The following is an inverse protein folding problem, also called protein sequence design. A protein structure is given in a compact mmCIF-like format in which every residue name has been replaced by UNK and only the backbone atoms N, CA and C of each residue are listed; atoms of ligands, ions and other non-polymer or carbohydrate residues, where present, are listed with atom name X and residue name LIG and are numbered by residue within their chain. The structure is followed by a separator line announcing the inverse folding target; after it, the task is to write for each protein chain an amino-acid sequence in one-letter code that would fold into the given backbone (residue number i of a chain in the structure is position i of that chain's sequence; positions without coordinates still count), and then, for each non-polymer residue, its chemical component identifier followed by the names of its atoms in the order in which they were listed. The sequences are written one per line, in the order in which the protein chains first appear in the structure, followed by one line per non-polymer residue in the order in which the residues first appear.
data_IF_048862568163
#
_entry.id   IF_048862568163
#
_cell.length_a   1.000
_cell.length_b   1.000
_cell.length_c   1.000
_cell.angle_alpha   90.00
_cell.angle_beta   90.00
_cell.angle_gamma   90.00
#
_symmetry.space_group_name_H-M   'P 1'
#
loop_
_entity.id
_entity.type
_entity.pdbx_description
1 polymer ?
#
# COMPACT_ATOMS: atom_id res chain seq x y z
N UNK A 1 16.49 -16.87 -12.57
CA UNK A 1 17.09 -15.83 -13.32
C UNK A 1 15.95 -14.90 -13.42
N UNK A 2 15.95 -14.22 -12.12
CA UNK A 2 14.86 -13.37 -11.99
C UNK A 2 15.05 -11.67 -13.01
N UNK A 3 14.52 -11.32 -14.11
CA UNK A 3 14.84 -10.27 -14.66
C UNK A 3 13.59 -9.39 -13.75
N UNK A 4 14.98 -8.61 -13.08
CA UNK A 4 14.05 -6.90 -12.66
C UNK A 4 13.75 -6.49 -13.82
N UNK A 5 12.82 -6.29 -13.48
CA UNK A 5 12.07 -5.40 -14.45
C UNK A 5 11.91 -3.94 -13.65
N UNK A 6 12.81 -2.78 -14.10
CA UNK A 6 13.06 -1.65 -13.78
C UNK A 6 11.95 -0.70 -14.28
N UNK A 7 10.62 -0.69 -13.57
CA UNK A 7 9.43 0.97 -14.03
C UNK A 7 10.28 1.62 -14.27
N UNK A 8 10.32 2.15 -15.52
CA UNK A 8 11.20 3.47 -15.29
C UNK A 8 10.23 4.56 -15.62
N UNK A 9 10.20 5.44 -14.09
CA UNK A 9 9.64 6.66 -13.56
C UNK A 9 9.72 7.74 -14.45
N UNK A 10 9.24 7.71 -15.87
CA UNK A 10 9.40 8.66 -16.44
C UNK A 10 9.17 9.89 -15.58
N UNK A 11 9.76 10.82 -14.65
CA UNK A 11 9.31 11.92 -14.52
C UNK A 11 9.23 13.71 -15.52
N UNK A 12 7.82 13.20 -15.82
CA UNK A 12 7.37 14.44 -16.60
C UNK A 12 7.55 15.46 -15.85
N UNK A 13 9.14 16.30 -15.35
CA UNK A 13 8.74 17.72 -14.97
C UNK A 13 7.84 18.65 -15.57
N UNK A 14 6.78 19.34 -15.14
CA UNK A 14 6.29 20.29 -15.60
C UNK A 14 7.12 21.65 -16.34
N UNK A 15 6.49 21.95 -17.60
CA UNK A 15 7.55 22.95 -18.22
C UNK A 15 7.98 24.35 -17.65
N UNK A 16 8.64 24.38 -16.81
CA UNK A 16 9.52 25.16 -15.85
C UNK A 16 9.82 25.20 -14.64
N UNK A 17 9.67 24.18 -13.91
CA UNK A 17 10.57 23.80 -12.97
C UNK A 17 12.06 23.72 -13.59
N UNK A 18 13.01 24.53 -12.78
CA UNK A 18 14.69 23.96 -13.12
C UNK A 18 14.60 22.78 -11.91
N UNK A 19 15.05 21.92 -12.37
CA UNK A 19 15.97 20.64 -11.40
C UNK A 19 16.65 21.62 -10.28
N UNK A 20 16.63 21.51 -9.26
CA UNK A 20 17.36 22.07 -8.21
C UNK A 20 19.07 21.07 -7.64
N UNK A 21 20.25 21.85 -8.38
CA UNK A 21 21.07 21.09 -8.19
C UNK A 21 21.53 20.65 -6.93
N UNK A 22 20.86 20.46 -6.40
CA UNK A 22 21.19 19.69 -5.09
C UNK A 22 20.64 18.47 -4.30
N UNK A 23 19.77 17.59 -5.53
CA UNK A 23 19.17 16.41 -5.29
C UNK A 23 19.83 15.40 -5.05
N UNK A 24 19.27 14.58 -4.32
CA UNK A 24 19.85 13.42 -4.29
C UNK A 24 19.13 11.68 -4.95
N UNK A 25 19.52 11.24 -5.81
CA UNK A 25 18.64 10.35 -6.06
C UNK A 25 18.73 9.03 -5.67
N UNK A 26 18.44 8.31 -5.04
CA UNK A 26 18.95 6.87 -4.71
C UNK A 26 17.85 5.25 -4.86
N UNK A 27 17.96 4.60 -5.59
CA UNK A 27 17.38 3.12 -5.46
C UNK A 27 18.29 2.23 -4.73
N UNK A 28 17.21 1.46 -4.12
CA UNK A 28 17.78 0.39 -2.78
C UNK A 28 16.23 -0.63 -2.65
N UNK A 29 16.99 -1.96 -2.45
CA UNK A 29 16.28 -3.28 -2.35
C UNK A 29 15.88 -3.43 -1.00
N UNK A 30 14.40 -2.81 -0.87
CA UNK A 30 14.20 -2.84 1.06
C UNK A 30 12.88 -2.63 1.11
N UNK A 31 12.40 -3.98 2.21
CA UNK A 31 10.92 -4.50 2.51
C UNK A 31 10.54 -5.45 1.03
N UNK A 32 11.20 -6.16 0.19
CA UNK A 32 10.74 -7.04 -0.45
C UNK A 32 10.81 -6.80 -2.04
N UNK A 33 10.98 -5.03 -1.84
CA UNK A 33 10.90 -4.69 -3.59
C UNK A 33 11.95 -3.16 -3.69
N UNK A 34 11.81 -2.35 -4.25
CA UNK A 34 12.33 -1.62 -4.53
C UNK A 34 12.27 -0.16 -3.90
N UNK A 35 12.88 0.39 -3.40
CA UNK A 35 12.84 2.11 -2.58
C UNK A 35 13.17 2.67 -3.96
N UNK A 36 13.07 3.83 -4.70
CA UNK A 36 13.45 5.11 -5.30
C UNK A 36 12.95 6.30 -4.45
N UNK A 37 14.13 6.89 -4.12
CA UNK A 37 14.14 8.49 -3.48
C UNK A 37 14.82 9.17 -3.62
N UNK A 38 14.13 10.48 -4.19
CA UNK A 38 14.58 11.41 -4.43
C UNK A 38 14.49 12.56 -3.15
N UNK A 39 15.16 13.34 -2.71
CA UNK A 39 15.39 14.57 -1.76
C UNK A 39 16.25 15.45 -2.45
N UNK A 40 15.40 16.71 -1.81
CA UNK A 40 15.94 17.77 -2.26
C UNK A 40 16.36 18.86 -1.18
N UNK A 41 17.78 19.11 -1.16
CA UNK A 41 17.74 20.28 0.29
C UNK A 41 18.63 21.45 0.13
N UNK A 42 19.34 22.12 1.20
CA UNK A 42 20.56 22.94 1.13
C UNK A 42 21.26 22.91 -0.19
N UNK A 43 22.05 21.86 0.13
CA UNK A 43 22.97 21.14 -0.18
C UNK A 43 22.99 19.60 -0.62
N UNK A 44 23.97 19.41 -1.44
CA UNK A 44 23.73 17.55 -1.42
C UNK A 44 24.63 16.85 -0.63
N UNK A 45 25.35 17.46 0.86
CA UNK A 45 25.47 17.03 1.54
C UNK A 45 24.30 16.63 2.82
N UNK A 46 23.46 18.06 2.48
CA UNK A 46 22.18 17.74 3.63
C UNK A 46 21.53 17.01 3.06
N UNK A 47 21.05 16.71 1.82
CA UNK A 47 20.19 15.61 0.63
C UNK A 47 20.06 14.54 1.00
N UNK A 48 21.77 14.10 0.96
CA UNK A 48 22.77 12.55 1.40
C UNK A 48 22.12 12.66 2.94
N UNK A 49 21.90 12.77 3.61
CA UNK A 49 22.11 12.87 5.24
C UNK A 49 20.63 12.62 5.59
N UNK A 50 19.50 13.57 4.88
CA UNK A 50 18.22 13.54 4.93
C UNK A 50 17.46 12.01 3.97
N UNK A 51 18.28 12.14 3.26
CA UNK A 51 17.77 10.70 2.74
C UNK A 51 18.59 9.41 3.19
N UNK A 52 19.65 9.24 3.79
CA UNK A 52 20.05 8.39 4.95
C UNK A 52 18.93 8.51 6.10
N UNK A 53 18.96 9.52 6.05
CA UNK A 53 17.91 9.16 8.18
C UNK A 53 16.49 8.45 7.21
N UNK A 54 15.76 8.79 6.01
CA UNK A 54 14.74 8.17 5.66
C UNK A 54 14.98 6.84 5.16
N UNK A 55 15.90 6.34 4.72
CA UNK A 55 16.19 5.01 4.65
C UNK A 55 16.57 4.25 6.00
N UNK A 56 17.44 4.66 6.83
CA UNK A 56 17.21 3.77 8.16
C UNK A 56 16.28 3.63 9.08
N UNK A 57 14.69 5.12 8.49
CA UNK A 57 13.44 4.50 9.30
C UNK A 57 12.67 3.56 8.69
N UNK A 58 12.95 3.14 7.33
CA UNK A 58 12.63 2.53 6.88
C UNK A 58 12.76 1.06 6.91
N UNK A 59 14.19 0.52 6.71
CA UNK A 59 14.92 -0.54 7.93
C UNK A 59 14.57 -0.79 9.00
N UNK A 60 14.46 0.63 9.57
CA UNK A 60 14.08 -0.19 11.17
C UNK A 60 12.40 -0.65 11.28
N UNK A 61 11.96 -0.31 10.36
CA UNK A 61 10.26 -0.24 10.21
C UNK A 61 9.81 -1.86 9.19
N UNK A 62 10.93 -2.38 8.82
CA UNK A 62 11.11 -3.61 7.85
C UNK A 62 11.78 -5.13 8.80
N UNK A 63 12.87 -4.34 9.75
CA UNK A 63 12.98 -5.27 11.10
C UNK A 63 11.84 -5.52 12.18
N UNK A 64 10.78 -4.38 12.63
CA UNK A 64 9.75 -4.59 13.24
C UNK A 64 8.64 -5.48 12.84
N UNK A 65 8.33 -5.32 11.32
CA UNK A 65 7.09 -5.72 10.85
C UNK A 65 7.31 -7.12 9.99
N UNK A 66 8.19 -7.26 9.57
CA UNK A 66 8.87 -8.22 8.29
C UNK A 66 8.24 -9.89 9.13
N UNK A 67 6.98 -10.12 8.24
CA UNK A 67 6.98 -11.67 8.75
C UNK A 67 7.37 -12.68 8.10
N UNK A 68 8.70 -12.41 6.95
CA UNK A 68 9.20 -13.37 6.54
C UNK A 68 10.40 -13.72 7.46
N UNK A 69 10.73 -12.64 8.15
CA UNK A 69 11.66 -12.33 9.62
C UNK A 69 10.90 -12.79 10.68
N UNK A 70 12.00 -14.27 11.72
CA UNK A 70 11.59 -14.70 12.61
C UNK A 70 12.10 -13.84 13.70
N UNK A 71 12.81 -13.55 13.44
CA UNK A 71 12.95 -11.98 14.62
C UNK A 71 12.08 -10.96 15.05
N UNK A 72 11.42 -10.12 13.91
CA UNK A 72 10.76 -9.20 14.19
C UNK A 72 9.66 -9.08 15.32
N UNK A 73 9.51 -7.81 15.37
CA UNK A 73 8.71 -8.03 16.25
C UNK A 73 7.17 -8.48 15.94
N UNK A 74 6.30 -8.36 15.32
CA UNK A 74 4.87 -8.59 14.55
C UNK A 74 4.99 -10.11 14.70
N UNK A 75 6.36 -10.94 13.58
CA UNK A 75 6.44 -12.34 13.94
C UNK A 75 6.18 -12.76 15.27
N UNK A 76 6.84 -12.31 16.37
CA UNK A 76 6.92 -12.72 17.78
C UNK A 76 5.15 -12.58 17.84
N UNK A 77 4.68 -11.44 17.69
CA UNK A 77 3.23 -11.52 18.30
C UNK A 77 2.60 -12.22 17.75
N UNK A 78 2.31 -12.86 16.40
CA UNK A 78 2.29 -13.60 15.11
C UNK A 78 2.45 -15.02 16.31
N UNK A 79 3.22 -15.50 16.85
CA UNK A 79 3.83 -16.82 17.42
C UNK A 79 3.86 -16.83 19.01
N UNK A 80 2.92 -15.46 19.57
CA UNK A 80 2.78 -15.68 20.68
C UNK A 80 1.33 -16.80 21.24
N UNK A 81 1.36 -17.28 22.62
CA UNK A 81 0.45 -17.85 22.55
C UNK A 81 -0.99 -17.67 23.10
N UNK A 82 -2.16 -18.10 22.57
CA UNK A 82 -3.37 -17.12 23.10
C UNK A 82 -3.71 -16.93 24.49
N UNK A 83 -4.09 -15.77 24.72
CA UNK A 83 -5.03 -15.31 25.80
C UNK A 83 -3.31 -14.99 26.76
N UNK A 84 -1.89 -15.16 26.07
CA UNK A 84 -1.19 -14.31 26.75
C UNK A 84 -0.96 -12.55 26.23
N UNK A 85 -0.83 -12.01 27.04
CA UNK A 85 -0.35 -10.66 26.43
C UNK A 85 1.01 -10.07 26.58
N UNK A 86 1.34 -9.62 24.83
CA UNK A 86 2.83 -9.31 24.75
C UNK A 86 3.19 -8.09 24.87
N UNK A 87 4.09 -7.66 25.30
CA UNK A 87 4.51 -5.75 25.14
C UNK A 87 4.54 -5.30 24.04
N UNK A 88 4.36 -4.65 23.44
CA UNK A 88 4.91 -4.57 22.19
C UNK A 88 5.52 -2.84 22.29
N UNK A 89 6.65 -2.45 21.06
CA UNK A 89 6.76 -1.12 21.15
C UNK A 89 6.05 -0.18 20.56
N UNK A 90 6.87 1.68 21.05
CA UNK A 90 5.05 2.58 20.51
C UNK A 90 4.94 2.76 19.28
N UNK A 91 6.10 1.86 18.14
CA UNK A 91 5.74 1.90 17.39
C UNK A 91 4.94 0.75 16.53
N UNK A 92 5.15 -0.44 16.48
CA UNK A 92 3.76 -1.08 16.79
C UNK A 92 3.05 -1.18 17.31
N UNK A 93 2.73 -0.68 18.16
CA UNK A 93 1.58 -0.15 19.08
C UNK A 93 0.74 0.58 18.56
N UNK A 94 1.38 1.51 17.63
CA UNK A 94 0.41 2.52 16.93
C UNK A 94 0.14 2.09 15.30
N UNK A 95 1.03 1.38 15.07
CA UNK A 95 0.77 1.26 13.49
C UNK A 95 -0.29 0.12 13.85
N UNK A 96 -0.65 -0.79 14.85
CA UNK A 96 -1.78 -1.36 14.77
C UNK A 96 -2.82 -1.16 15.26
N UNK A 97 -2.84 0.27 15.96
CA UNK A 97 -3.80 1.10 16.22
C UNK A 97 -4.58 1.82 14.62
N UNK A 98 -4.03 2.31 13.93
CA UNK A 98 -3.58 2.82 12.99
C UNK A 98 -4.53 1.68 11.78
N UNK A 99 -3.61 0.41 11.83
CA UNK A 99 -4.52 -0.50 11.32
C UNK A 99 -5.99 -1.12 11.74
N UNK A 100 -6.19 -1.34 12.50
CA UNK A 100 -7.37 -1.25 13.31
C UNK A 100 -8.48 -0.29 13.44
N UNK A 101 -7.95 1.01 13.23
CA UNK A 101 -8.89 1.90 12.95
C UNK A 101 -9.42 1.54 11.16
N UNK A 102 -8.13 1.30 10.35
CA UNK A 102 -8.80 0.92 9.20
C UNK A 102 -9.44 -0.25 8.52
N UNK A 103 -9.68 -1.04 9.47
CA UNK A 103 -10.38 -2.16 9.93
C UNK A 103 -11.33 -2.23 9.90
N UNK A 104 -11.88 -0.89 11.04
CA UNK A 104 -13.37 -0.73 11.32
C UNK A 104 -14.11 0.19 9.98
N UNK A 105 -13.34 1.07 9.63
CA UNK A 105 -13.48 2.02 8.79
C UNK A 105 -13.86 1.12 7.40
N UNK A 106 -13.73 0.42 7.30
CA UNK A 106 -13.63 -0.43 5.77
C UNK A 106 -14.74 -1.75 6.15
N UNK A 107 -15.28 -1.52 7.42
CA UNK A 107 -16.06 -2.85 7.75
C UNK A 107 -15.62 -3.89 7.35
N UNK A 108 -14.23 -4.42 7.88
CA UNK A 108 -13.62 -5.25 7.21
C UNK A 108 -13.35 -5.47 5.81
N UNK A 109 -13.15 -4.53 4.81
CA UNK A 109 -12.89 -4.95 3.52
C UNK A 109 -11.43 -5.23 3.60
N UNK A 110 -10.78 -4.39 4.33
CA UNK A 110 -9.19 -4.52 4.76
C UNK A 110 -9.10 -5.21 6.11
N UNK A 111 -9.12 -6.50 6.15
CA UNK A 111 -8.30 -7.12 7.12
C UNK A 111 -6.75 -7.49 7.00
N UNK A 112 -5.98 -7.17 7.82
CA UNK A 112 -4.80 -7.88 8.34
C UNK A 112 -4.44 -9.28 8.61
N UNK A 113 -5.66 -9.58 9.57
CA UNK A 113 -5.87 -10.97 10.07
C UNK A 113 -6.07 -11.77 9.49
N UNK A 114 -5.53 -12.13 8.25
CA UNK A 114 -6.15 -12.81 6.69
C UNK A 114 -4.67 -14.31 7.10
N UNK A 115 -4.21 -13.94 7.47
CA UNK A 115 -2.97 -15.08 7.54
C UNK A 115 -2.82 -16.35 7.29
N UNK A 116 -4.10 -17.30 8.09
CA UNK A 116 -4.40 -18.33 7.96
C UNK A 116 -5.25 -18.43 6.49
N UNK A 117 -6.00 -17.60 5.72
CA UNK A 117 -6.31 -17.68 4.49
C UNK A 117 -5.44 -17.15 3.48
N UNK A 118 -3.90 -16.74 4.04
CA UNK A 118 -2.87 -16.87 2.84
C UNK A 118 -2.13 -18.02 3.22
N UNK A 119 -2.28 -18.87 4.22
CA UNK A 119 -1.65 -19.95 3.89
C UNK A 119 -3.32 -21.01 3.55
N UNK A 120 -4.21 -20.75 3.40
CA UNK A 120 -5.00 -21.65 2.89
C UNK A 120 -5.00 -22.15 1.28
N UNK A 121 -4.99 -20.78 0.89
CA UNK A 121 -4.32 -20.30 -0.25
C UNK A 121 -2.77 -20.40 -0.71
N UNK A 122 -2.35 -20.82 0.02
CA UNK A 122 -0.64 -21.01 -0.32
C UNK A 122 0.26 -20.01 -0.79
N UNK A 123 -0.23 -18.61 -0.98
CA UNK A 123 0.14 -17.77 -1.53
C UNK A 123 1.41 -17.48 -1.20
N UNK A 124 2.44 -17.63 -0.47
CA UNK A 124 3.61 -17.60 0.21
C UNK A 124 4.45 -19.08 -0.56
N UNK A 125 3.81 -20.12 -1.13
CA UNK A 125 3.89 -21.26 -1.64
C UNK A 125 3.87 -21.71 -2.89
N UNK A 126 3.71 -20.77 -3.70
CA UNK A 126 3.14 -21.16 -4.97
C UNK A 126 1.82 -21.33 -5.70
N UNK A 127 0.99 -21.04 -4.61
CA UNK A 127 -0.17 -20.78 -5.04
C UNK A 127 -1.03 -22.51 -5.13
N UNK A 128 -2.08 -22.54 -4.43
CA UNK A 128 -3.37 -23.88 -4.50
C UNK A 128 -4.36 -22.73 -3.94
N UNK A 129 -6.04 -23.90 -5.03
CA UNK A 129 -7.18 -23.26 -4.51
C UNK A 129 -7.29 -24.29 -3.31
N UNK A 130 -7.89 -24.02 -2.61
CA UNK A 130 -8.16 -24.39 -0.66
C UNK A 130 -9.72 -25.22 -1.45
N UNK A 131 -10.23 -26.27 -0.79
CA UNK A 131 -11.45 -26.45 -0.64
C UNK A 131 -12.66 -25.51 0.27
N UNK A 132 -13.59 -25.91 -0.10
CA UNK A 132 -14.84 -24.86 0.67
C UNK A 132 -14.90 -24.69 1.89
N UNK A 133 -14.22 -25.79 2.39
CA UNK A 133 -14.28 -26.09 4.20
C UNK A 133 -13.02 -25.53 4.91
N UNK A 134 -11.84 -25.90 4.39
CA UNK A 134 -10.46 -25.36 4.80
C UNK A 134 -10.63 -23.60 4.18
N UNK A 135 -11.45 -23.30 3.65
CA UNK A 135 -11.28 -21.81 3.36
C UNK A 135 -12.34 -20.94 4.12
N UNK A 136 -13.83 -22.27 4.78
CA UNK A 136 -14.45 -21.34 5.56
C UNK A 136 -13.10 -21.16 7.00
N UNK A 137 -12.99 -22.50 7.42
CA UNK A 137 -12.19 -22.93 8.64
C UNK A 137 -10.90 -22.02 8.79
N UNK A 138 -10.32 -21.23 7.50
CA UNK A 138 -9.58 -20.13 7.58
C UNK A 138 -9.65 -18.85 7.75
N UNK A 139 -10.81 -18.46 6.96
CA UNK A 139 -11.68 -17.18 7.30
C UNK A 139 -12.01 -17.16 8.82
N UNK A 140 -12.81 -18.19 9.27
CA UNK A 140 -13.41 -18.41 10.66
C UNK A 140 -12.44 -18.27 11.77
N UNK A 141 -11.34 -18.88 11.58
CA UNK A 141 -10.34 -19.05 12.70
C UNK A 141 -9.02 -17.34 12.35
N UNK A 142 -8.98 -16.54 11.60
CA UNK A 142 -8.50 -15.30 11.34
C UNK A 142 -9.19 -14.21 11.94
N UNK A 143 -9.09 -12.97 10.96
CA UNK A 143 -9.79 -12.10 10.98
C UNK A 143 -8.99 -11.23 12.34
N UNK A 144 -9.23 -9.49 12.46
CA UNK A 144 -8.54 -8.44 12.86
C UNK A 144 -9.20 -8.67 14.70
N UNK A 145 -11.00 -9.12 14.21
CA UNK A 145 -11.51 -9.19 15.62
C UNK A 145 -10.67 -10.38 16.51
N UNK A 146 -9.54 -11.22 16.67
CA UNK A 146 -8.84 -12.15 17.47
C UNK A 146 -7.78 -10.86 17.92
N UNK A 147 -7.69 -9.82 17.61
CA UNK A 147 -6.44 -9.24 18.68
C UNK A 147 -7.58 -8.60 19.40
N UNK A 148 -7.10 -8.64 20.46
CA UNK A 148 -6.91 -7.53 21.58
C UNK A 148 -5.74 -6.63 21.53
N UNK A 149 -5.90 -5.90 21.60
CA UNK A 149 -5.06 -4.38 21.59
C UNK A 149 -5.25 -3.54 22.61
N UNK A 150 -4.57 -3.33 23.57
CA UNK A 150 -4.65 -2.49 25.17
C UNK A 150 -4.00 -0.89 25.05
N UNK A 151 -4.79 -0.05 25.71
CA UNK A 151 -3.82 1.30 25.92
C UNK A 151 -2.98 1.65 26.10
N UNK A 152 -1.67 0.50 26.68
CA UNK A 152 -0.97 0.50 27.68
C UNK A 152 0.26 0.01 26.30
N UNK A 153 0.05 -0.38 24.97
CA UNK A 153 0.50 -0.93 24.25
C UNK A 153 0.86 -3.09 24.41
N UNK A 154 0.00 -3.46 25.38
CA UNK A 154 -0.16 -4.40 25.00
C UNK A 154 -0.94 -5.32 23.89
N UNK A 155 -0.59 -6.28 23.70
CA UNK A 155 -1.64 -6.94 22.61
C UNK A 155 -1.51 -8.47 22.73
N UNK A 156 -2.82 -9.38 22.14
CA UNK A 156 -3.15 -10.35 22.97
C UNK A 156 -4.26 -10.81 21.54
N UNK A 157 -3.26 -12.23 21.14
CA UNK A 157 -4.38 -13.18 20.20
C UNK A 157 -5.38 -13.82 21.18
N UNK A 158 -6.37 -13.37 20.74
CA UNK A 158 -7.38 -14.16 21.13
C UNK A 158 -7.52 -15.47 20.58
N UNK A 159 -7.63 -16.32 19.08
CA UNK A 159 -7.64 -17.16 18.20
C UNK A 159 -6.42 -17.69 17.99
N UNK A 160 -6.30 -19.39 17.79
CA UNK A 160 -5.02 -19.70 17.67
C UNK A 160 -4.54 -19.31 15.89
N UNK A 161 -5.32 -19.34 15.05
CA UNK A 161 -5.52 -18.67 13.52
C UNK A 161 -5.38 -17.09 13.18
N UNK A 162 -5.10 -16.66 14.23
CA UNK A 162 -5.09 -14.99 14.34
C UNK A 162 -3.18 -15.16 13.27
N UNK A 163 -3.41 -15.01 12.36
CA UNK A 163 -1.82 -14.37 11.81
C UNK A 163 -2.11 -13.19 10.85
N UNK A 164 -1.33 -11.81 11.69
CA UNK A 164 -1.19 -10.48 10.99
C UNK A 164 -0.23 -10.40 10.04
N UNK A 165 -0.59 -10.19 9.07
CA UNK A 165 0.36 -10.10 7.62
C UNK A 165 0.83 -8.67 7.40
N UNK A 166 1.87 -8.21 7.11
CA UNK A 166 2.16 -6.55 6.64
C UNK A 166 1.93 -6.30 5.52
N UNK A 167 1.26 -7.23 4.33
CA UNK A 167 1.53 -6.80 2.99
C UNK A 167 0.76 -6.33 2.67
N UNK A 168 -0.43 -5.86 3.56
CA UNK A 168 -1.43 -4.29 3.22
C UNK A 168 -1.12 -3.23 4.28
N UNK A 169 -0.12 -3.24 4.44
CA UNK A 169 0.18 -1.78 5.08
C UNK A 169 1.39 -1.74 5.63
N UNK A 170 1.95 -2.74 5.43
CA UNK A 170 3.69 -2.56 6.01
C UNK A 170 4.70 -1.15 4.94
N UNK A 171 4.24 -1.12 3.82
CA UNK A 171 5.35 -0.08 3.25
C UNK A 171 4.37 1.30 3.42
N UNK A 172 2.90 1.44 3.69
CA UNK A 172 2.65 2.27 4.13
C UNK A 172 2.94 2.98 5.37
N UNK A 173 3.07 2.26 6.29
CA UNK A 173 4.01 2.58 7.82
C UNK A 173 5.52 2.95 7.77
N UNK A 174 5.97 2.10 6.78
CA UNK A 174 7.60 2.50 6.52
C UNK A 174 7.95 3.78 5.75
N UNK A 175 7.16 3.98 5.09
CA UNK A 175 6.85 5.75 4.09
C UNK A 175 6.30 6.61 5.35
N UNK A 176 5.63 6.47 6.06
CA UNK A 176 5.53 7.80 7.04
C UNK A 176 6.55 7.57 8.32
N UNK A 177 6.75 6.70 8.62
CA UNK A 177 8.03 6.44 9.46
C UNK A 177 9.40 7.52 8.74
N UNK A 178 9.30 7.11 7.16
CA UNK A 178 10.45 8.06 6.35
C UNK A 178 10.36 9.38 6.15
N UNK A 179 9.30 9.81 6.04
CA UNK A 179 8.67 11.28 6.00
C UNK A 179 8.46 12.05 7.17
N UNK A 180 8.72 10.78 8.72
CA UNK A 180 8.65 11.35 10.09
C UNK A 180 10.00 11.62 10.33
N UNK A 181 11.45 10.65 9.81
CA UNK A 181 12.31 11.20 9.98
C UNK A 181 12.93 12.28 8.83
N UNK A 182 12.52 12.25 7.57
CA UNK A 182 12.69 14.00 6.61
C UNK A 182 12.26 15.07 7.63
N UNK A 183 11.07 14.91 8.27
CA UNK A 183 11.32 16.05 9.17
C UNK A 183 11.75 16.43 10.73
N UNK A 184 11.81 15.48 11.11
CA UNK A 184 12.85 15.39 12.32
C UNK A 184 14.31 16.02 11.83
N UNK A 185 14.83 15.02 10.51
CA UNK A 185 16.11 15.84 10.33
C UNK A 185 16.62 17.21 9.91
N UNK A 186 14.84 17.62 9.43
CA UNK A 186 15.08 19.14 8.96
C UNK A 186 15.70 19.52 8.07
N UNK A 187 16.42 18.97 7.13
CA UNK A 187 17.61 19.29 6.11
C UNK A 187 16.44 19.30 4.60
N UNK A 188 15.62 18.27 4.92
CA UNK A 188 15.15 17.91 3.33
C UNK A 188 13.82 19.10 3.00
N UNK A 189 13.98 20.10 2.38
CA UNK A 189 12.67 20.52 1.58
C UNK A 189 11.60 19.93 1.05
N UNK A 190 11.87 18.82 0.05
CA UNK A 190 11.51 18.20 -0.71
C UNK A 190 11.50 17.14 -0.88
N UNK A 191 10.73 15.88 -1.24
CA UNK A 191 11.38 14.40 -1.15
C UNK A 191 10.13 13.62 -2.11
N UNK A 192 10.77 12.61 -2.66
CA UNK A 192 9.51 11.70 -3.01
C UNK A 192 9.95 10.48 -3.02
N UNK A 193 9.46 9.33 -2.37
CA UNK A 193 9.54 8.44 -1.96
C UNK A 193 8.55 7.05 -3.24
N UNK A 194 9.44 5.98 -3.50
CA UNK A 194 8.28 5.26 -4.13
C UNK A 194 8.52 3.68 -3.58
N UNK A 195 8.32 3.09 -2.71
CA UNK A 195 8.22 1.51 -2.37
C UNK A 195 7.36 0.76 -3.07
N UNK A 196 8.77 0.11 -4.18
CA UNK A 196 7.40 -0.96 -4.67
C UNK A 196 6.06 -0.34 -5.09
N UNK A 197 5.48 1.09 -5.82
CA UNK A 197 4.94 1.58 -6.48
C UNK A 197 3.69 2.04 -5.40
N UNK A 198 3.81 2.13 -4.48
CA UNK A 198 3.13 2.81 -3.24
C UNK A 198 4.28 4.49 -3.12
N UNK A 199 3.60 5.40 -3.61
CA UNK A 199 4.58 6.80 -2.94
C UNK A 199 4.00 7.36 -1.72
N UNK A 200 5.08 8.39 -1.53
CA UNK A 200 4.73 9.37 -0.77
C UNK A 200 5.78 10.33 -0.63
N UNK A 201 5.10 11.88 -0.45
CA UNK A 201 5.53 13.04 -0.49
C UNK A 201 5.57 14.07 0.21
N UNK A 202 7.34 14.40 0.43
CA UNK A 202 7.32 15.21 1.49
C UNK A 202 7.81 16.86 1.24
N UNK A 203 7.29 17.99 2.06
CA UNK A 203 7.67 19.31 1.57
C UNK A 203 6.48 19.86 1.17
N UNK A 204 6.47 21.23 0.68
CA UNK A 204 5.49 22.13 0.47
C UNK A 204 6.01 22.68 -0.91
N UNK A 205 4.76 23.33 -1.83
CA UNK A 205 5.35 24.52 -2.87
C UNK A 205 5.75 23.52 -3.96
N UNK A 206 6.12 22.27 -4.26
CA UNK A 206 6.11 21.30 -5.07
C UNK A 206 5.18 20.56 -5.83
N UNK A 207 4.61 20.47 -7.01
CA UNK A 207 3.68 19.47 -7.54
C UNK A 207 4.45 18.66 -7.81
N UNK A 208 4.04 17.28 -7.81
CA UNK A 208 5.10 16.11 -8.35
C UNK A 208 3.55 15.27 -9.03
N UNK A 209 4.05 15.19 -10.11
CA UNK A 209 3.35 14.57 -11.29
C UNK A 209 3.81 12.97 -11.45
N UNK A 210 2.56 11.91 -11.01
CA UNK A 210 2.97 10.39 -10.47
C UNK A 210 2.32 9.56 -12.03
N UNK A 211 3.03 8.53 -12.51
CA UNK A 211 2.05 7.74 -13.84
C UNK A 211 1.37 6.60 -12.31
N UNK A 212 0.46 6.53 -13.34
CA UNK A 212 -0.57 5.41 -13.37
C UNK A 212 -0.59 4.40 -14.40
N UNK A 213 -0.32 3.32 -14.04
CA UNK A 213 0.07 2.35 -15.41
C UNK A 213 -1.10 1.48 -15.59
N UNK A 214 -1.24 1.49 -17.06
CA UNK A 214 -2.18 0.00 -17.33
C UNK A 214 -2.13 -1.38 -16.27
N UNK A 215 -3.02 -1.78 -16.24
CA UNK A 215 -3.82 -2.57 -15.16
C UNK A 215 -3.05 -4.02 -15.93
N UNK A 216 -2.96 -3.33 -17.15
CA UNK A 216 -2.73 -4.93 -18.21
C UNK A 216 -1.10 -4.95 -18.67
N UNK A 217 -0.60 -3.91 -18.54
CA UNK A 217 0.56 -3.49 -18.53
C UNK A 217 1.44 -2.42 -17.71
N UNK A 218 2.46 -2.79 -16.74
CA UNK A 218 2.74 -1.83 -15.36
C UNK A 218 3.82 -1.17 -16.14
N UNK A 219 3.99 -1.30 -17.54
CA UNK A 219 4.97 -0.60 -18.02
C UNK A 219 4.54 0.76 -18.57
N UNK A 220 3.11 0.19 -18.68
CA UNK A 220 2.77 1.61 -20.01
C UNK A 220 2.07 2.23 -18.62
N UNK A 221 2.45 4.13 -18.72
CA UNK A 221 1.75 4.85 -18.05
C UNK A 221 0.41 5.15 -18.83
N UNK A 222 -0.86 5.41 -18.05
CA UNK A 222 -1.84 5.98 -18.57
C UNK A 222 -3.18 6.75 -18.48
N UNK A 223 -2.41 7.13 -16.92
CA UNK A 223 -2.98 8.44 -16.27
C UNK A 223 -1.73 8.98 -15.72
N UNK A 224 -1.62 10.48 -15.61
CA UNK A 224 -0.73 11.18 -14.58
C UNK A 224 -1.97 11.97 -13.90
N UNK A 225 -1.46 11.14 -12.30
CA UNK A 225 -1.96 12.38 -10.97
C UNK A 225 -0.99 12.94 -10.10
N UNK A 226 -1.66 14.74 -10.45
CA UNK A 226 -0.50 15.50 -9.97
C UNK A 226 -0.99 16.03 -8.30
N UNK A 227 -0.08 15.97 -7.32
CA UNK A 227 -0.23 15.72 -6.07
C UNK A 227 1.36 16.85 -5.44
N UNK A 228 0.55 17.88 -4.04
CA UNK A 228 1.61 18.17 -3.43
C UNK A 228 2.03 17.32 -2.19
N UNK A 229 0.97 16.64 -1.54
CA UNK A 229 1.28 16.33 -0.56
C UNK A 229 0.56 14.40 -0.43
N UNK A 230 1.14 13.98 0.74
CA UNK A 230 0.28 12.46 0.91
C UNK A 230 0.74 11.22 0.12
N UNK A 231 0.44 10.42 -0.13
CA UNK A 231 0.57 8.93 -0.65
C UNK A 231 -0.39 8.66 -1.53
N UNK A 232 0.13 7.77 -2.00
CA UNK A 232 -0.63 7.16 -3.23
C UNK A 232 -0.04 5.40 -2.91
N UNK A 233 -1.03 4.46 -3.02
CA UNK A 233 -1.20 3.57 -3.23
C UNK A 233 -1.72 2.76 -4.41
N UNK A 234 -1.24 2.02 -4.75
CA UNK A 234 -2.29 1.03 -6.06
C UNK A 234 -2.02 -0.59 -5.68
N UNK A 235 -3.46 -1.13 -6.19
CA UNK A 235 -4.09 -2.48 -5.52
C UNK A 235 -4.70 -3.00 -7.07
N UNK A 236 -3.67 -3.82 -7.30
CA UNK A 236 -4.22 -4.63 -8.71
C UNK A 236 -4.22 -6.44 -8.42
N UNK A 237 -5.06 -7.27 -9.04
CA UNK A 237 -4.59 -9.05 -9.25
C UNK A 237 -3.83 -9.30 -10.60
N UNK A 238 -3.25 -8.16 -11.28
CA UNK A 238 -2.20 -8.38 -12.10
C UNK A 238 -1.11 -8.16 -11.25
N UNK A 239 -0.30 -8.31 -10.76
CA UNK A 239 0.80 -8.00 -9.66
C UNK A 239 1.39 -9.40 -9.41
N UNK A 240 0.42 -10.50 -8.79
CA UNK A 240 0.26 -11.43 -8.28
C UNK A 240 -0.37 -11.94 -8.29
N UNK A 241 -0.40 -13.65 -8.50
CA UNK A 241 -1.34 -14.66 -8.29
C UNK A 241 -0.63 -16.09 -8.84
N UNK A 242 -1.65 -17.01 -8.86
CA UNK A 242 -1.39 -18.19 -9.63
C UNK A 242 -2.34 -18.95 -10.73
N UNK A 243 -1.97 -19.81 -11.38
CA UNK A 243 -3.14 -20.28 -12.31
C UNK A 243 -2.83 -21.92 -12.36
N UNK A 244 -4.34 -22.38 -11.96
CA UNK A 244 -4.66 -23.68 -11.53
C UNK A 244 -5.48 -24.09 -12.26
N UNK A 245 -5.65 -25.30 -12.74
CA UNK A 245 -7.04 -25.91 -13.41
C UNK A 245 -7.33 -24.64 -14.76
N UNK A 246 -6.58 -24.09 -15.53
CA UNK A 246 -6.83 -23.20 -16.51
C UNK A 246 -7.77 -21.70 -16.26
N UNK A 247 -7.91 -21.47 -14.79
CA UNK A 247 -8.34 -20.55 -14.06
C UNK A 247 -7.13 -19.64 -13.13
N UNK A 248 -7.28 -18.41 -13.51
CA UNK A 248 -6.19 -17.55 -12.47
C UNK A 248 -6.77 -16.54 -11.75
N UNK A 249 -5.84 -16.61 -10.56
CA UNK A 249 -6.27 -16.86 -8.79
C UNK A 249 -5.70 -15.23 -8.32
N UNK A 250 -6.18 -14.38 -8.12
CA UNK A 250 -5.27 -12.79 -7.49
C UNK A 250 -4.72 -13.27 -6.36
N UNK A 251 -4.51 -12.89 -5.86
CA UNK A 251 -3.59 -12.65 -4.31
C UNK A 251 -4.42 -11.93 -3.21
N UNK A 252 -5.20 -10.99 -3.99
CA UNK A 252 -6.18 -9.83 -3.08
C UNK A 252 -7.34 -10.77 -2.53
N UNK A 253 -7.31 -10.72 -1.02
CA UNK A 253 -8.23 -11.88 -0.58
C UNK A 253 -9.36 -10.84 -0.39
N UNK A 254 -10.63 -11.65 -0.50
CA UNK A 254 -11.32 -11.09 0.46
C UNK A 254 -11.87 -11.39 2.02
N UNK A 255 -11.44 -10.91 2.91
CA UNK A 255 -11.44 -11.48 3.92
C UNK A 255 -13.19 -11.89 4.97
N UNK A 256 -14.07 -11.44 4.14
CA UNK A 256 -15.47 -11.63 4.54
C UNK A 256 -15.52 -13.10 3.73
N UNK A 257 -14.96 -13.38 2.35
CA UNK A 257 -16.03 -14.85 1.84
C UNK A 257 -14.54 -15.47 2.17
N UNK A 258 -13.44 -15.01 2.25
CA UNK A 258 -12.38 -16.21 2.21
C UNK A 258 -11.77 -16.25 0.23
N UNK A 259 -12.73 -15.48 -0.14
CA UNK A 259 -12.12 -15.99 -1.75
C UNK A 259 -11.31 -14.85 -2.47
N UNK A 260 -10.66 -15.18 -3.47
CA UNK A 260 -9.88 -14.04 -4.41
C UNK A 260 -10.89 -13.02 -5.10
N UNK A 261 -10.78 -11.58 -4.60
CA UNK A 261 -11.57 -10.52 -5.29
C UNK A 261 -11.56 -10.51 -6.80
N UNK A 262 -12.53 -10.32 -7.07
CA UNK A 262 -12.90 -9.89 -8.70
C UNK A 262 -11.97 -9.32 -9.20
N UNK A 263 -11.17 -9.60 -10.51
CA UNK A 263 -10.38 -8.82 -11.12
C UNK A 263 -11.32 -7.83 -11.82
N UNK A 264 -11.17 -6.36 -11.79
CA UNK A 264 -11.47 -5.29 -12.15
C UNK A 264 -11.10 -4.67 -13.19
N UNK A 265 -9.35 -4.72 -12.93
CA UNK A 265 -8.34 -4.13 -13.17
C UNK A 265 -7.22 -3.46 -11.87
N UNK A 266 -7.52 -1.90 -11.50
CA UNK A 266 -6.48 -1.65 -10.28
C UNK A 266 -7.34 -0.39 -9.65
N UNK A 267 -7.15 -0.55 -8.61
CA UNK A 267 -7.97 0.87 -7.83
C UNK A 267 -6.17 1.62 -7.44
N UNK A 268 -6.18 2.74 -7.23
CA UNK A 268 -5.76 3.72 -6.57
C UNK A 268 -6.28 4.80 -5.90
N UNK A 269 -5.66 4.73 -4.24
CA UNK A 269 -5.35 5.64 -3.40
C UNK A 269 -4.82 6.69 -3.06
N UNK A 270 -5.18 7.69 -2.54
CA UNK A 270 -4.28 8.75 -2.34
C UNK A 270 -4.92 9.24 -0.81
N UNK A 271 -4.53 9.07 -0.20
CA UNK A 271 -4.56 9.84 1.52
C UNK A 271 -3.26 10.70 2.06
N UNK A 272 -3.87 11.52 3.26
CA UNK A 272 -2.48 12.47 3.41
C UNK A 272 -1.60 10.96 4.12
N UNK A 273 -1.79 10.05 4.74
CA UNK A 273 -0.82 9.35 5.50
C UNK A 273 -0.21 7.97 4.13
N UNK A 274 0.81 7.68 4.62
CA UNK A 274 1.23 5.90 3.63
C UNK A 274 0.44 4.93 4.06
N UNK A 275 0.25 4.59 5.57
CA UNK A 275 -0.40 3.72 6.48
C UNK A 275 -2.16 3.82 5.77
N UNK A 276 -2.92 4.99 6.05
CA UNK A 276 -4.10 5.36 5.26
C UNK A 276 -3.86 4.50 3.85
N UNK A 277 -3.24 4.97 2.59
CA UNK A 277 -3.62 4.74 1.45
C UNK A 277 -3.38 3.31 1.40
N UNK A 278 -1.93 2.85 1.85
CA UNK A 278 -2.10 1.38 1.66
C UNK A 278 -3.20 0.68 2.27
N UNK A 279 -3.89 0.48 3.70
CA UNK A 279 -4.35 0.19 3.82
C UNK A 279 -5.70 0.13 2.41
N UNK A 280 -6.00 1.43 2.66
CA UNK A 280 -7.58 1.47 1.93
C UNK A 280 -7.44 1.61 0.29
N UNK A 281 -5.91 1.04 -0.04
CA UNK A 281 -6.08 0.35 -1.61
C UNK A 281 -6.73 -1.29 -1.67
N UNK A 282 -7.03 -1.27 -0.20
CA UNK A 282 -7.48 -2.74 -0.50
C UNK A 282 -8.96 -2.61 -0.15
N UNK A 283 -9.73 -1.47 -0.52
CA UNK A 283 -11.49 -1.10 -1.46
C UNK A 283 -11.19 -1.72 -2.87
N UNK A 284 -10.25 -2.10 -2.71
CA UNK A 284 -10.14 -2.81 -4.05
C UNK A 284 -11.26 -4.01 -4.02
N UNK A 285 -11.67 -4.75 -3.01
CA UNK A 285 -12.25 -5.65 -2.78
C UNK A 285 -13.87 -5.56 -3.13
N UNK A 286 -14.55 -3.79 -3.01
CA UNK A 286 -15.58 -3.87 -3.14
C UNK A 286 -16.00 -3.21 -4.41
N UNK A 287 -15.15 -3.47 -5.72
CA UNK A 287 -15.54 -2.96 -6.70
C UNK A 287 -14.89 -1.49 -7.14
N UNK A 288 -14.75 -1.14 -8.17
CA UNK A 288 -14.56 0.81 -8.80
C UNK A 288 -15.99 1.11 -7.72
N UNK A 289 -16.83 0.87 -7.88
CA UNK A 289 -18.26 1.64 -7.27
C UNK A 289 -18.44 1.72 -6.34
N UNK A 290 -18.02 0.39 -5.46
CA UNK A 290 -18.47 0.49 -4.03
C UNK A 290 -17.09 1.13 -3.35
N UNK A 291 -15.80 1.40 -4.19
CA UNK A 291 -14.51 2.10 -3.72
C UNK A 291 -14.79 3.76 -3.32
N UNK A 292 -15.54 4.24 -4.45
CA UNK A 292 -16.49 5.29 -5.07
C UNK A 292 -17.38 5.75 -4.39
N UNK A 293 -18.18 4.67 -3.57
CA UNK A 293 -18.86 5.20 -2.62
C UNK A 293 -18.55 5.21 -1.45
N UNK A 294 -17.38 4.34 -0.86
CA UNK A 294 -17.33 4.42 0.68
C UNK A 294 -15.79 5.69 0.33
N UNK A 295 -15.10 6.13 -0.58
CA UNK A 295 -14.73 7.49 -0.33
C UNK A 295 -15.40 8.70 -0.19
N UNK A 296 -16.84 8.68 -0.90
CA UNK A 296 -17.73 9.86 -0.65
C UNK A 296 -17.97 10.40 1.12
N UNK A 297 -17.78 9.10 1.52
CA UNK A 297 -18.40 9.23 3.06
C UNK A 297 -17.15 9.63 3.87
N UNK A 298 -16.07 9.21 3.46
CA UNK A 298 -14.64 9.57 4.06
C UNK A 298 -13.97 11.18 3.22
N UNK A 299 -14.42 12.20 3.73
CA UNK A 299 -13.42 13.42 2.85
C UNK A 299 -11.67 13.11 3.53
N UNK A 300 -11.18 13.81 1.93
CA UNK A 300 -9.69 13.63 2.12
C UNK A 300 -8.56 12.19 1.96
N UNK A 301 -9.65 11.01 1.81
CA UNK A 301 -9.33 9.88 0.95
C UNK A 301 -10.10 10.03 -0.31
N UNK A 302 -9.16 10.09 -1.71
CA UNK A 302 -9.37 10.07 -2.79
C UNK A 302 -8.50 8.84 -3.79
N UNK A 303 -9.79 8.20 -4.62
CA UNK A 303 -9.79 7.34 -5.21
C UNK A 303 -9.81 7.11 -6.68
N UNK A 304 -9.40 6.50 -7.85
CA UNK A 304 -9.43 6.50 -8.67
C UNK A 304 -8.82 4.60 -9.46
N UNK A 305 -10.07 4.02 -10.01
CA UNK A 305 -9.84 2.63 -10.06
C UNK A 305 -9.86 2.91 -11.66
N UNK A 306 -8.93 1.79 -12.34
CA UNK A 306 -8.64 1.76 -14.08
C UNK A 306 -9.25 0.36 -14.15
N UNK A 307 -10.33 0.60 -14.82
CA UNK A 307 -11.28 -0.72 -15.11
C UNK A 307 -10.77 -1.35 -16.94
N UNK A 308 -10.91 -2.64 -17.25
CA UNK A 308 -11.07 -2.68 -18.81
C UNK A 308 -12.38 -3.15 -19.25
N UNK A 309 -13.43 -2.49 -19.86
CA UNK A 309 -14.33 -2.41 -20.47
C UNK A 309 -14.58 -2.80 -22.15
N UNK A 310 -14.88 -4.23 -22.20
CA UNK A 310 -15.00 -4.57 -24.13
C UNK A 310 -13.68 -4.07 -24.64
N UNK A 311 -12.33 -4.00 -23.82
CA UNK A 311 -10.43 -4.13 -24.18
C UNK A 311 -10.65 -2.49 -24.19
N UNK A 312 -11.13 -1.44 -23.54
CA UNK A 312 -11.33 -0.38 -23.90
C UNK A 312 -10.99 -0.13 -22.04
N UNK A 313 -9.78 0.76 -21.74
CA UNK A 313 -9.79 1.90 -20.12
C UNK A 313 -10.28 2.31 -20.25
N UNK A 314 -11.73 2.48 -18.64
CA UNK A 314 -11.77 3.72 -18.43
C UNK A 314 -11.37 3.85 -16.90
N UNK A 315 -11.46 5.00 -16.73
CA UNK A 315 -10.88 5.78 -15.76
C UNK A 315 -12.04 6.13 -14.34
N UNK A 316 -12.75 5.47 -13.42
CA UNK A 316 -13.57 5.92 -12.01
C UNK A 316 -12.62 6.75 -11.10
N UNK A 317 -13.20 8.08 -11.11
CA UNK A 317 -12.26 8.77 -10.20
C UNK A 317 -13.61 9.91 -9.32
N UNK A 318 -13.14 9.42 -7.87
CA UNK A 318 -13.60 10.71 -6.69
C UNK A 318 -13.68 12.19 -7.16
N UNK A 319 -14.64 12.96 -7.02
CA UNK A 319 -14.62 14.52 -7.40
C UNK A 319 -12.98 14.80 -6.95
N UNK A 320 -12.64 15.11 -5.73
CA UNK A 320 -11.39 15.92 -5.68
C UNK A 320 -10.43 15.47 -5.97
N UNK A 321 -10.31 14.71 -6.73
CA UNK A 321 -9.50 14.15 -8.01
C UNK A 321 -9.62 15.35 -9.53
N UNK A 322 -10.36 15.80 -9.74
CA UNK A 322 -10.96 17.25 -10.66
C UNK A 322 -9.46 18.06 -10.68
N UNK A 323 -9.39 18.11 -12.10
CA UNK A 323 -8.33 19.17 -12.14
C UNK A 323 -6.50 18.46 -11.75
N UNK A 324 -6.67 17.07 -11.44
CA UNK A 324 -5.23 16.66 -10.94
C UNK A 324 -4.81 15.25 -11.55
N UNK A 325 -5.71 14.87 -12.68
CA UNK A 325 -6.04 13.69 -13.25
C UNK A 325 -5.53 13.94 -14.96
N UNK A 326 -4.53 13.68 -15.80
CA UNK A 326 -4.40 13.91 -17.19
C UNK A 326 -4.40 12.49 -17.43
N UNK A 327 -5.32 12.45 -18.80
CA UNK A 327 -5.08 11.07 -19.77
C UNK A 327 -3.66 11.20 -20.25
N UNK A 328 -2.91 10.40 -20.19
CA UNK A 328 -1.51 9.93 -21.25
C UNK A 328 -1.65 9.32 -22.43
N UNK A 329 -2.97 8.77 -22.62
CA UNK A 329 -3.15 7.99 -24.16
C UNK A 329 -4.82 8.46 -24.09
N UNK A 330 -5.16 8.72 -25.74
CA UNK A 330 -6.61 9.13 -26.08
C UNK A 330 -7.48 8.20 -25.72
N UNK A 331 -7.18 6.61 -25.51
CA UNK A 331 -8.24 5.60 -24.98
C UNK A 331 -8.58 5.30 -23.88
N UNK A 332 -8.18 6.47 -22.64
CA UNK A 332 -8.98 6.64 -21.21
C UNK A 332 -9.52 7.69 -21.19
N UNK A 333 -10.79 7.31 -21.06
CA UNK A 333 -12.15 8.14 -20.74
C UNK A 333 -12.12 8.26 -19.13
N UNK A 334 -11.90 9.21 -18.31
CA UNK A 334 -11.95 9.61 -17.03
C UNK A 334 -13.50 10.33 -16.56
N UNK A 335 -14.14 9.61 -15.86
CA UNK A 335 -15.62 10.04 -15.50
C UNK A 335 -15.14 10.31 -13.62
N UNK A 336 -16.05 11.23 -13.50
CA UNK A 336 -16.14 11.62 -11.86
C UNK A 336 -17.43 11.13 -11.35
N UNK A 337 -17.36 10.42 -10.30
CA UNK A 337 -18.28 9.96 -9.75
C UNK A 337 -18.81 11.83 -9.33
N UNK A 338 -20.65 11.42 -8.92
CA UNK A 338 -21.19 12.07 -8.89
C UNK A 338 -20.69 12.78 -6.97
N UNK A 339 -20.90 13.84 -6.65
CA UNK A 339 -20.31 15.06 -5.75
C UNK A 339 -21.62 13.99 -4.33
#
# INVERSE_FOLDING_TARGET
MSLLLAALLLLVLAPGASVPPEAVERRLGLMGTELEIRVEAGDRAAALDASEAAVRALEATEARLSTWRDDSELARLNRAAVGVPVQLSPGLANELRGVQYWWQETGGAFDPGIGALVAAWGLRTGGRVPTLEERERARDAGGLTALKLEANGRAMRLRPGLVIEEGGWGKGAGLDAALQALHEDGKAKAALLNLGGQVAIYGEGMDWVLPIADPRDRRRAVVALTLASGSMATSGNSEHGFEQGGARYGHLLDPRTGAPARDFGSLTVWASTGLAADCLSKLYILGPEGALAWARTHPGIEVLALRTDGGRLRALASPGLRGKLKPLIPEVVIEFGRS
#
